data_IF_472223037354
#
_entry.id   IF_472223037354
#
_cell.length_a   1.000
_cell.length_b   1.000
_cell.length_c   1.000
_cell.angle_alpha   90.00
_cell.angle_beta   90.00
_cell.angle_gamma   90.00
#
_symmetry.space_group_name_H-M   'P 1'
#
loop_
_entity.id
_entity.type
_entity.pdbx_description
1 polymer ?
#
# COMPACT_ATOMS: atom_id res chain seq x y z
N UNK A 1 15.10 4.31 -4.95
CA UNK A 1 14.66 5.12 -6.66
C UNK A 1 15.23 6.46 -6.75
N UNK A 2 15.83 6.79 -7.82
CA UNK A 2 17.35 7.41 -8.38
C UNK A 2 17.13 8.87 -8.57
N UNK A 3 15.81 9.73 -7.68
CA UNK A 3 15.12 11.00 -8.21
C UNK A 3 14.65 11.23 -6.95
N UNK A 4 14.93 12.39 -6.12
CA UNK A 4 14.67 12.81 -4.81
C UNK A 4 13.23 12.80 -4.47
N UNK A 5 12.46 12.36 -5.23
CA UNK A 5 10.99 12.60 -4.73
C UNK A 5 10.60 11.38 -4.17
N UNK A 6 10.85 11.32 -2.89
CA UNK A 6 10.35 9.99 -2.13
C UNK A 6 8.65 10.22 -2.16
N UNK A 7 7.99 9.60 -3.02
CA UNK A 7 6.92 9.00 -3.05
C UNK A 7 6.49 8.31 -2.52
N UNK A 8 5.43 8.52 -1.86
CA UNK A 8 4.77 7.04 -0.63
C UNK A 8 4.56 5.93 -1.66
N UNK A 9 4.86 4.75 -0.91
CA UNK A 9 4.22 3.80 -2.08
C UNK A 9 3.87 2.42 -0.77
N UNK A 10 2.76 1.59 -1.28
CA UNK A 10 2.80 0.45 -0.36
C UNK A 10 3.37 -0.42 -0.75
N UNK A 11 4.51 -1.42 -0.14
CA UNK A 11 5.16 -1.94 -1.17
C UNK A 11 4.87 -3.24 -0.32
N UNK A 12 5.51 -4.33 -1.36
CA UNK A 12 5.17 -6.01 -1.14
C UNK A 12 6.81 -6.51 -1.24
N UNK A 13 6.95 -7.22 0.20
CA UNK A 13 8.14 -8.03 0.29
C UNK A 13 8.42 -9.43 0.24
N UNK A 14 9.26 -10.30 -0.21
CA UNK A 14 9.59 -11.31 0.17
C UNK A 14 9.53 -11.81 1.24
N UNK A 15 8.81 -12.94 1.96
CA UNK A 15 8.75 -12.92 3.37
C UNK A 15 10.14 -13.85 3.49
N UNK A 16 10.72 -14.65 2.77
CA UNK A 16 11.56 -15.03 2.92
C UNK A 16 13.37 -14.50 2.86
N UNK A 17 13.28 -13.42 1.68
CA UNK A 17 14.36 -12.88 1.59
C UNK A 17 14.27 -11.04 2.61
N UNK A 18 13.34 -11.18 2.37
CA UNK A 18 13.18 -9.47 2.41
C UNK A 18 12.96 -8.45 1.32
N UNK A 19 13.58 -9.00 -0.01
CA UNK A 19 13.11 -8.77 -1.15
C UNK A 19 11.63 -7.55 -1.72
N UNK A 20 11.92 -6.48 -1.99
CA UNK A 20 11.35 -5.60 -2.50
C UNK A 20 10.78 -6.61 -3.95
N UNK A 21 9.05 -7.20 -3.52
CA UNK A 21 8.74 -8.05 -5.06
C UNK A 21 7.71 -7.13 -6.15
N UNK A 22 7.08 -6.08 -5.34
CA UNK A 22 6.55 -5.31 -6.03
C UNK A 22 6.20 -3.85 -5.08
N UNK A 23 5.62 -2.75 -5.90
CA UNK A 23 5.43 -1.21 -5.20
C UNK A 23 4.23 -0.52 -5.69
N UNK A 24 3.11 -0.17 -4.84
CA UNK A 24 1.94 0.73 -5.59
C UNK A 24 2.10 1.97 -5.06
N UNK A 25 2.43 2.89 -5.93
CA UNK A 25 2.42 4.31 -6.18
C UNK A 25 1.45 4.70 -5.12
N UNK A 26 1.25 5.56 -3.65
CA UNK A 26 0.14 6.18 -3.01
C UNK A 26 0.75 7.77 -3.04
N UNK A 27 -0.43 8.31 -2.52
CA UNK A 27 -0.53 10.09 -2.83
C UNK A 27 0.22 10.62 -1.36
N UNK A 28 0.39 9.89 -0.19
CA UNK A 28 0.68 10.10 0.83
C UNK A 28 0.93 8.50 1.64
N UNK A 29 2.03 8.81 2.63
CA UNK A 29 2.42 7.65 3.86
C UNK A 29 1.05 6.84 4.54
N UNK A 30 1.54 5.41 4.42
CA UNK A 30 0.54 4.94 5.13
C UNK A 30 0.64 5.25 6.47
N UNK A 31 -0.15 5.58 7.59
CA UNK A 31 -0.61 5.85 9.28
C UNK A 31 -0.89 4.88 10.07
N UNK A 32 -1.26 3.39 9.54
CA UNK A 32 -1.43 2.45 10.03
C UNK A 32 -0.84 0.96 9.45
N UNK A 33 -0.94 -0.19 10.44
CA UNK A 33 -0.96 -1.30 9.92
C UNK A 33 -1.88 -1.48 8.56
N UNK A 34 -1.38 -2.06 7.59
CA UNK A 34 -2.34 -3.11 6.81
C UNK A 34 -2.95 -4.26 7.14
N UNK A 35 -4.42 -4.22 6.81
CA UNK A 35 -5.08 -5.17 7.19
C UNK A 35 -5.86 -6.00 5.94
N UNK A 36 -6.33 -7.05 5.74
CA UNK A 36 -6.56 -8.01 4.93
C UNK A 36 -7.78 -8.98 5.05
N UNK A 37 -8.68 -8.79 4.05
CA UNK A 37 -10.05 -9.80 3.99
C UNK A 37 -10.54 -10.21 2.57
N UNK A 38 -11.29 -11.31 3.04
CA UNK A 38 -12.27 -11.75 1.41
C UNK A 38 -13.70 -11.12 1.08
N UNK A 39 -13.69 -11.16 0.26
CA UNK A 39 -15.66 -11.09 -0.69
C UNK A 39 -15.05 -11.30 -1.57
N UNK A 40 -16.37 -12.14 -2.17
CA UNK A 40 -16.85 -12.62 -3.40
C UNK A 40 -15.43 -13.40 -4.06
N UNK A 41 -14.64 -14.13 -3.44
CA UNK A 41 -13.53 -14.53 -3.84
C UNK A 41 -12.47 -13.72 -4.19
N UNK A 42 -12.16 -12.80 -4.09
CA UNK A 42 -11.65 -11.38 -3.92
C UNK A 42 -10.42 -10.80 -2.92
N UNK A 43 -9.67 -11.14 -3.01
CA UNK A 43 -8.66 -10.76 -1.92
C UNK A 43 -8.46 -9.10 -1.75
N UNK A 44 -8.53 -8.46 -0.63
CA UNK A 44 -8.41 -7.28 -0.12
C UNK A 44 -6.96 -7.09 0.73
N UNK A 45 -6.21 -5.81 0.31
CA UNK A 45 -5.63 -5.34 1.34
C UNK A 45 -5.71 -3.82 1.70
N UNK A 46 -6.11 -3.34 3.12
CA UNK A 46 -6.11 -2.29 3.25
C UNK A 46 -5.12 -1.05 3.96
N UNK A 47 -5.48 -0.11 3.65
CA UNK A 47 -4.16 0.96 4.09
C UNK A 47 -4.58 1.87 4.71
N UNK A 48 -4.55 2.68 5.64
CA UNK A 48 -4.67 3.54 6.07
C UNK A 48 -3.78 4.99 6.22
N UNK A 49 -4.32 5.88 5.24
CA UNK A 49 -3.40 6.94 4.28
C UNK A 49 -3.69 8.18 4.81
N UNK A 50 -2.94 8.65 5.47
CA UNK A 50 -2.88 10.42 5.47
C UNK A 50 -1.72 10.98 6.02
N UNK A 51 -1.52 12.48 5.91
CA UNK A 51 -0.74 13.22 5.41
C UNK A 51 -0.56 14.46 4.82
N UNK A 52 0.45 15.59 5.21
CA UNK A 52 0.32 16.97 4.55
C UNK A 52 -0.67 17.73 4.09
N UNK A 53 -1.92 17.43 4.94
CA UNK A 53 -3.10 18.51 4.58
C UNK A 53 -3.83 17.71 3.55
N UNK A 54 -3.81 16.08 3.25
CA UNK A 54 -4.64 14.99 2.47
C UNK A 54 -5.41 14.67 3.87
N UNK A 55 -6.74 14.50 3.70
CA UNK A 55 -7.46 13.94 4.55
C UNK A 55 -7.27 12.35 4.83
N UNK A 56 -7.78 11.72 6.03
CA UNK A 56 -7.59 10.55 6.52
C UNK A 56 -8.91 9.59 5.51
N UNK A 57 -7.73 8.42 5.07
CA UNK A 57 -8.90 7.63 4.16
C UNK A 57 -8.15 6.23 4.06
N UNK A 58 -9.28 5.58 4.43
CA UNK A 58 -8.87 3.67 3.83
C UNK A 58 -8.90 3.42 2.18
N UNK A 59 -7.56 3.14 2.04
CA UNK A 59 -7.56 2.63 0.57
C UNK A 59 -7.56 1.04 -0.45
N UNK A 60 -8.54 0.23 -0.54
CA UNK A 60 -8.45 -0.92 -0.78
C UNK A 60 -7.41 -1.35 -1.77
N UNK A 61 -6.84 -2.38 -2.39
CA UNK A 61 -6.24 -2.25 -3.46
C UNK A 61 -6.71 -4.54 -3.59
N UNK A 62 -6.86 -4.60 -4.52
CA UNK A 62 -7.15 -5.75 -4.97
C UNK A 62 -6.10 -6.47 -6.51
N UNK A 63 -6.09 -7.33 -6.26
CA UNK A 63 -5.41 -7.91 -7.67
C UNK A 63 -6.14 -7.67 -9.00
N UNK A 64 -5.35 -7.41 -10.68
CA UNK A 64 -6.02 -6.55 -11.44
C UNK A 64 -6.61 -8.44 -12.45
N UNK A 65 -7.94 -8.17 -12.83
CA UNK A 65 -8.98 -9.32 -13.57
C UNK A 65 -7.57 -9.77 -14.21
#
# INVERSE_FOLDING_TARGET
DGEGERRAALRAYDKATGEEVGAVPIPVPTTGVPMTYMLDSEQYIVAAIAGGGFAGELWAFKAPE
#
